data_IF_377873667665
#
_entry.id   IF_377873667665
#
_cell.length_a   1.000
_cell.length_b   1.000
_cell.length_c   1.000
_cell.angle_alpha   90.00
_cell.angle_beta   90.00
_cell.angle_gamma   90.00
#
_symmetry.space_group_name_H-M   'P 1'
#
loop_
_entity.id
_entity.type
_entity.pdbx_description
1 polymer ?
#
# COMPACT_ATOMS: atom_id res chain seq x y z
N UNK A 1 11.68 -13.45 -13.20
CA UNK A 1 9.94 -13.79 -13.20
C UNK A 1 9.68 -13.21 -14.63
N UNK A 2 8.59 -13.59 -15.68
CA UNK A 2 8.31 -13.42 -16.15
C UNK A 2 7.05 -12.11 -16.24
N UNK A 3 7.40 -11.34 -17.05
CA UNK A 3 5.83 -10.11 -16.43
C UNK A 3 4.65 -10.83 -17.56
N UNK A 4 3.87 -11.64 -17.13
CA UNK A 4 2.48 -11.75 -17.73
C UNK A 4 1.81 -10.62 -18.39
N UNK A 5 2.11 -9.95 -19.57
CA UNK A 5 1.53 -8.66 -20.01
C UNK A 5 -0.31 -9.25 -19.93
N UNK A 6 -0.65 -8.50 -18.48
CA UNK A 6 -2.24 -9.00 -18.16
C UNK A 6 -2.83 -7.54 -19.59
N UNK A 7 -3.69 -7.87 -20.25
CA UNK A 7 -4.27 -7.17 -21.06
C UNK A 7 -6.09 -6.81 -20.13
N UNK A 8 -6.36 -5.24 -19.78
CA UNK A 8 -7.13 -5.27 -19.17
C UNK A 8 -8.37 -4.74 -19.76
N UNK A 9 -10.09 -5.54 -18.99
CA UNK A 9 -11.31 -5.44 -20.03
C UNK A 9 -11.95 -4.44 -19.39
N UNK A 10 -11.46 -4.13 -18.47
CA UNK A 10 -12.50 -3.21 -17.04
C UNK A 10 -11.34 -2.40 -16.43
N UNK A 11 -11.63 -1.22 -15.69
CA UNK A 11 -10.75 -0.26 -14.72
C UNK A 11 -11.69 0.05 -14.05
N UNK A 12 -11.51 0.85 -13.24
CA UNK A 12 -11.79 1.87 -12.12
C UNK A 12 -10.93 2.57 -11.40
N UNK A 13 -11.22 3.78 -11.26
CA UNK A 13 -10.48 4.70 -10.75
C UNK A 13 -10.90 4.51 -9.10
N UNK A 14 -9.96 4.36 -8.50
CA UNK A 14 -9.94 4.71 -7.15
C UNK A 14 -9.10 6.00 -6.31
N UNK A 15 -7.73 5.86 -7.25
CA UNK A 15 -7.27 7.41 -6.84
C UNK A 15 -6.56 7.81 -8.02
N UNK A 16 -6.76 8.98 -8.27
CA UNK A 16 -6.60 9.96 -9.30
C UNK A 16 -5.31 10.84 -8.83
N UNK A 17 -4.42 10.62 -8.26
CA UNK A 17 -3.06 11.88 -7.95
C UNK A 17 -2.80 12.81 -9.36
N UNK A 18 -2.73 12.43 -10.31
CA UNK A 18 -2.48 13.68 -11.29
C UNK A 18 -3.55 14.54 -11.82
N UNK A 19 -4.69 13.92 -10.85
CA UNK A 19 -5.76 14.82 -11.49
C UNK A 19 -6.00 16.29 -10.32
N UNK A 20 -6.19 17.34 -10.82
CA UNK A 20 -6.18 18.62 -10.77
C UNK A 20 -7.09 19.05 -9.57
N UNK A 21 -8.18 18.13 -9.25
CA UNK A 21 -9.36 18.14 -7.95
C UNK A 21 -8.77 16.84 -6.85
N UNK A 22 -7.54 15.96 -6.74
CA UNK A 22 -7.56 15.03 -6.10
C UNK A 22 -6.89 15.85 -4.77
N UNK A 23 -7.46 15.37 -4.07
CA UNK A 23 -6.43 15.02 -2.59
C UNK A 23 -6.00 14.37 -1.83
N UNK A 24 -5.15 14.39 -0.90
CA UNK A 24 -4.55 13.38 0.28
C UNK A 24 -5.63 13.76 1.68
N UNK A 25 -6.15 14.78 1.95
CA UNK A 25 -6.41 14.91 2.79
C UNK A 25 -7.40 13.99 3.78
N UNK A 26 -8.23 13.22 2.95
CA UNK A 26 -8.91 11.66 3.45
C UNK A 26 -7.63 10.86 3.90
N UNK A 27 -6.45 10.37 3.76
CA UNK A 27 -5.68 9.86 3.95
C UNK A 27 -4.81 10.17 5.47
N UNK A 28 -4.52 9.33 6.18
CA UNK A 28 -3.97 9.33 7.55
C UNK A 28 -2.63 8.65 7.65
N UNK A 29 -1.93 9.29 8.54
CA UNK A 29 -0.42 8.53 8.83
C UNK A 29 -1.15 7.01 9.81
N UNK A 30 -0.38 6.00 9.31
CA UNK A 30 -0.30 5.12 10.18
C UNK A 30 1.09 3.82 10.51
N UNK A 31 1.42 4.64 11.76
CA UNK A 31 3.10 4.48 11.65
C UNK A 31 2.95 3.07 12.78
N UNK A 32 4.59 2.87 13.35
CA UNK A 32 4.69 1.81 14.51
C UNK A 32 4.93 2.45 15.71
N UNK A 33 4.35 4.18 15.79
CA UNK A 33 4.49 5.39 16.83
C UNK A 33 2.96 4.69 17.67
N UNK A 34 2.33 3.70 17.45
CA UNK A 34 1.19 3.53 18.69
C UNK A 34 1.28 2.80 19.55
N UNK A 35 3.12 2.09 19.26
CA UNK A 35 3.91 1.43 20.42
C UNK A 35 5.05 2.54 20.92
N UNK A 36 4.86 2.18 22.41
CA UNK A 36 6.53 3.21 22.84
C UNK A 36 7.50 3.21 22.14
N UNK A 37 8.02 2.13 21.81
CA UNK A 37 8.95 1.88 21.02
C UNK A 37 9.47 2.43 19.54
N UNK A 38 8.08 3.10 19.00
CA UNK A 38 8.02 2.89 17.99
C UNK A 38 8.74 4.36 17.66
N UNK A 39 9.61 4.58 16.31
CA UNK A 39 9.73 5.82 16.04
C UNK A 39 9.93 6.24 14.20
N UNK A 40 9.72 5.47 13.64
CA UNK A 40 9.18 6.17 12.30
C UNK A 40 7.87 7.43 11.80
N UNK A 41 8.64 7.76 11.18
CA UNK A 41 7.31 8.74 10.98
C UNK A 41 6.78 8.93 9.04
N UNK A 42 5.54 9.38 8.72
CA UNK A 42 5.28 9.49 7.22
C UNK A 42 4.50 10.30 7.29
N UNK A 43 4.54 11.28 6.10
CA UNK A 43 3.28 12.02 5.84
C UNK A 43 3.47 12.08 4.29
N UNK A 44 2.07 12.04 4.19
CA UNK A 44 1.78 12.44 2.57
C UNK A 44 0.65 13.66 2.22
N UNK A 45 1.87 14.27 1.12
CA UNK A 45 1.45 15.16 -0.15
C UNK A 45 1.36 15.31 -0.90
N UNK A 46 0.73 16.22 -1.27
CA UNK A 46 0.75 16.48 -3.01
C UNK A 46 1.53 17.63 -3.67
N UNK A 47 2.58 16.86 -4.41
CA UNK A 47 3.31 17.72 -5.25
C UNK A 47 2.58 18.25 -6.00
N UNK A 48 2.14 19.66 -6.14
CA UNK A 48 1.38 19.64 -7.24
C UNK A 48 2.45 21.13 -8.06
N UNK A 49 2.18 21.12 -9.37
CA UNK A 49 3.56 22.32 -9.91
C UNK A 49 2.25 22.68 -10.89
N UNK A 50 2.98 23.55 -12.17
CA UNK A 50 2.13 24.65 -13.14
C UNK A 50 1.83 23.41 -14.25
N UNK A 51 2.41 22.09 -14.41
CA UNK A 51 2.75 21.50 -15.11
C UNK A 51 1.72 19.92 -14.92
N UNK A 52 1.90 19.55 -13.31
CA UNK A 52 1.36 18.19 -13.33
C UNK A 52 1.09 18.10 -11.46
N UNK A 53 0.50 16.91 -11.31
CA UNK A 53 0.21 16.99 -9.77
C UNK A 53 0.52 15.75 -9.60
N UNK A 54 1.11 14.99 -8.31
CA UNK A 54 1.38 13.68 -7.65
C UNK A 54 0.91 13.52 -6.62
N UNK A 55 0.93 12.70 -5.56
CA UNK A 55 0.77 12.39 -4.62
C UNK A 55 2.40 11.92 -3.99
N UNK A 56 3.13 12.37 -3.26
CA UNK A 56 4.06 11.64 -2.38
C UNK A 56 3.63 11.30 -1.13
N UNK A 57 4.74 9.89 -0.92
CA UNK A 57 4.44 9.47 0.59
C UNK A 57 5.99 9.59 0.90
N UNK A 58 6.19 10.88 1.87
CA UNK A 58 7.76 10.99 2.48
C UNK A 58 7.63 9.70 3.53
N UNK A 59 8.71 9.26 4.22
CA UNK A 59 9.23 8.16 4.89
C UNK A 59 10.51 8.55 5.47
N UNK A 60 10.37 8.21 7.07
CA UNK A 60 11.78 7.55 7.80
C UNK A 60 10.96 7.26 8.61
N UNK A 61 12.21 5.91 8.46
CA UNK A 61 11.89 4.30 8.95
C UNK A 61 12.72 3.68 9.31
N UNK A 62 12.58 3.35 11.07
CA UNK A 62 13.71 3.83 12.03
C UNK A 62 13.00 2.67 12.80
N UNK A 63 13.12 1.52 12.42
CA UNK A 63 12.96 0.20 12.97
C UNK A 63 14.03 0.15 14.25
N UNK A 64 13.27 -1.08 15.19
CA UNK A 64 13.69 -1.23 16.25
C UNK A 64 15.43 -2.82 15.57
N UNK A 65 15.87 -2.75 16.46
CA UNK A 65 17.29 -3.63 15.79
C UNK A 65 16.71 -5.08 15.43
N UNK A 66 15.38 -5.52 15.60
CA UNK A 66 15.54 -6.95 15.21
C UNK A 66 14.28 -6.99 13.89
N UNK A 67 14.33 -5.25 13.26
CA UNK A 67 13.67 -5.06 12.33
C UNK A 67 12.35 -4.77 12.30
N UNK A 68 11.74 -4.39 13.83
CA UNK A 68 10.37 -3.97 13.75
C UNK A 68 10.13 -2.72 13.56
N UNK A 69 9.62 -2.48 12.73
CA UNK A 69 9.07 -1.26 12.87
C UNK A 69 8.27 -1.12 11.64
N UNK A 70 7.48 0.46 11.21
CA UNK A 70 6.93 0.29 9.91
C UNK A 70 6.20 1.89 9.63
N UNK A 71 6.09 2.12 8.66
CA UNK A 71 5.71 3.41 8.27
C UNK A 71 4.90 3.42 6.86
N UNK A 72 3.34 4.05 7.35
CA UNK A 72 2.04 3.54 6.60
C UNK A 72 1.81 5.21 6.18
N UNK A 73 0.13 4.80 5.30
CA UNK A 73 -0.79 5.66 5.01
C UNK A 73 -1.94 5.08 4.88
N UNK A 74 -3.07 5.36 4.95
CA UNK A 74 -4.55 4.57 4.82
C UNK A 74 -5.11 5.59 4.45
N UNK A 75 -5.88 5.23 3.76
CA UNK A 75 -7.81 5.67 3.41
C UNK A 75 -8.49 5.36 3.90
N UNK A 76 -9.55 5.61 4.53
CA UNK A 76 -10.38 4.96 5.54
C UNK A 76 -11.74 5.69 5.23
N UNK A 77 -11.84 6.44 4.23
CA UNK A 77 -13.32 7.88 4.51
C UNK A 77 -13.75 7.52 2.99
N UNK A 78 -13.19 6.07 2.19
CA UNK A 78 -14.06 5.47 1.06
C UNK A 78 -14.74 3.89 0.75
N UNK A 79 -15.46 3.67 0.55
CA UNK A 79 -15.33 2.14 0.20
C UNK A 79 -15.62 1.99 -1.23
N UNK A 80 -15.45 0.51 -1.50
CA UNK A 80 -15.14 0.00 -2.74
C UNK A 80 -15.88 -1.02 -2.76
N UNK A 81 -16.64 -1.45 -4.02
CA UNK A 81 -17.07 -2.85 -4.48
C UNK A 81 -15.70 -3.11 -5.85
N UNK A 82 -14.81 -4.05 -5.18
CA UNK A 82 -13.89 -4.69 -6.54
C UNK A 82 -14.08 -5.89 -6.88
N UNK A 83 -15.36 -6.58 -6.40
CA UNK A 83 -15.61 -7.96 -6.98
C UNK A 83 -15.82 -8.38 -8.49
N UNK A 84 -15.78 -7.52 -9.00
CA UNK A 84 -15.68 -7.83 -10.31
C UNK A 84 -14.46 -7.68 -11.00
N UNK A 85 -13.37 -7.12 -10.44
CA UNK A 85 -11.71 -6.90 -10.48
C UNK A 85 -11.22 -8.06 -10.67
N UNK A 86 -9.98 -8.12 -11.23
CA UNK A 86 -8.70 -9.45 -10.56
C UNK A 86 -7.39 -9.00 -9.87
N UNK A 87 -7.65 -7.50 -9.43
CA UNK A 87 -6.50 -6.89 -8.71
C UNK A 87 -6.54 -5.55 -9.09
N UNK A 88 -5.56 -4.58 -8.73
CA UNK A 88 -4.77 -3.63 -7.88
C UNK A 88 -3.58 -3.06 -9.23
N UNK A 89 -3.70 -1.87 -10.28
CA UNK A 89 -2.43 -1.18 -10.54
C UNK A 89 -2.12 -0.01 -10.38
N UNK A 90 -0.81 0.39 -9.80
CA UNK A 90 -0.48 1.11 -9.05
C UNK A 90 0.27 1.85 -10.02
N UNK A 91 0.38 2.93 -10.36
CA UNK A 91 1.36 4.20 -11.06
C UNK A 91 2.24 4.29 -10.02
N UNK A 92 3.63 4.13 -9.80
CA UNK A 92 4.52 4.69 -8.47
C UNK A 92 6.32 4.46 -8.73
N UNK A 93 6.90 5.24 -8.43
CA UNK A 93 8.07 5.26 -8.16
C UNK A 93 8.83 5.62 -6.69
N UNK A 94 9.83 4.52 -6.66
CA UNK A 94 10.49 4.51 -5.20
C UNK A 94 11.43 5.44 -5.52
N UNK A 95 12.08 6.25 -4.23
CA UNK A 95 13.38 7.11 -3.84
C UNK A 95 13.66 6.67 -2.69
N UNK A 96 14.90 6.86 -2.79
CA UNK A 96 15.59 7.03 -1.18
C UNK A 96 16.55 5.53 -0.65
N UNK A 97 16.25 4.66 0.25
CA UNK A 97 16.96 3.93 0.94
C UNK A 97 15.73 2.34 0.91
N UNK A 98 14.11 2.85 0.74
CA UNK A 98 13.75 1.94 0.63
C UNK A 98 12.99 1.36 -0.47
N UNK A 99 12.80 -0.09 -0.96
CA UNK A 99 12.40 -0.41 -1.78
C UNK A 99 11.12 -1.66 -1.88
N UNK A 100 11.28 -1.99 -0.86
CA UNK A 100 9.88 -3.08 -0.76
C UNK A 100 8.79 -2.47 0.31
N UNK A 101 7.74 -3.03 -0.51
CA UNK A 101 6.57 -2.16 -0.14
C UNK A 101 5.13 -2.69 -0.34
N UNK A 102 4.50 -2.56 0.17
CA UNK A 102 3.29 -3.20 0.70
C UNK A 102 1.86 -2.79 0.53
N UNK A 103 0.67 -2.82 -0.27
CA UNK A 103 -0.22 -2.73 -0.24
C UNK A 103 -1.59 -3.20 0.97
N UNK A 104 -2.33 -2.82 2.28
CA UNK A 104 -2.88 -3.07 2.94
C UNK A 104 -4.26 -2.96 2.30
N UNK A 105 -4.96 -4.15 2.57
CA UNK A 105 -6.78 -3.33 2.42
C UNK A 105 -7.72 -4.69 3.44
N UNK A 106 -8.31 -3.65 4.07
CA UNK A 106 -9.67 -4.49 5.05
C UNK A 106 -10.73 -4.06 4.25
N UNK A 107 -11.70 -4.57 4.87
CA UNK A 107 -13.43 -4.94 4.37
C UNK A 107 -13.72 -4.08 5.78
N UNK A 108 -15.06 -3.99 5.45
CA UNK A 108 -16.09 -3.59 6.64
C UNK A 108 -15.72 -3.22 7.58
N UNK A 109 -15.28 -1.93 7.11
CA UNK A 109 -14.78 -1.26 8.39
C UNK A 109 -13.91 -1.42 9.36
N UNK A 110 -13.26 -2.76 9.38
CA UNK A 110 -12.21 -3.23 10.06
C UNK A 110 -11.49 -2.23 10.20
N UNK A 111 -10.86 -1.84 11.76
CA UNK A 111 -10.02 -1.68 11.96
C UNK A 111 -8.81 -1.60 13.06
N UNK A 112 -8.92 -2.82 13.83
CA UNK A 112 -7.98 -2.93 15.01
C UNK A 112 -7.70 -3.77 14.56
N UNK A 113 -6.10 -3.78 15.09
CA UNK A 113 -5.42 -4.89 14.84
C UNK A 113 -6.09 -6.11 15.37
N UNK A 114 -6.91 -6.61 16.06
CA UNK A 114 -7.65 -7.60 16.22
C UNK A 114 -8.43 -8.40 14.94
N UNK A 115 -8.35 -7.49 13.91
CA UNK A 115 -9.08 -8.45 12.61
C UNK A 115 -8.26 -8.27 11.69
N UNK A 116 -7.56 -9.11 11.14
CA UNK A 116 -6.88 -9.29 9.64
C UNK A 116 -6.92 -8.37 8.81
N UNK A 117 -5.80 -7.94 8.66
CA UNK A 117 -4.99 -7.07 7.32
C UNK A 117 -4.91 -8.07 6.19
N UNK A 118 -5.48 -7.31 5.03
CA UNK A 118 -4.63 -8.16 3.73
C UNK A 118 -3.97 -7.47 3.26
N UNK A 119 -2.49 -8.08 3.22
CA UNK A 119 -1.39 -7.82 2.50
C UNK A 119 -0.68 -8.21 1.16
N UNK A 120 0.24 -7.53 0.39
CA UNK A 120 0.41 -7.93 -0.45
C UNK A 120 2.24 -7.28 -0.60
N UNK A 121 3.17 -7.85 -0.65
CA UNK A 121 3.89 -7.00 -0.76
C UNK A 121 5.15 -7.03 -1.93
N UNK A 122 5.28 -5.94 -2.72
CA UNK A 122 5.92 -5.99 -4.10
C UNK A 122 7.66 -5.20 -3.75
N UNK A 123 7.99 -5.09 -4.92
CA UNK A 123 9.44 -4.41 -4.99
C UNK A 123 9.37 -3.17 -5.81
N UNK A 124 10.00 -2.14 -5.81
CA UNK A 124 10.04 -0.94 -6.84
C UNK A 124 11.75 -1.25 -7.46
N UNK A 125 11.59 -1.03 -8.45
CA UNK A 125 13.16 -0.29 -9.12
C UNK A 125 13.41 1.32 -8.42
N UNK A 126 14.78 1.36 -7.87
CA UNK A 126 15.22 2.71 -7.53
C UNK A 126 15.05 3.79 -8.68
N UNK A 127 14.25 4.84 -8.35
CA UNK A 127 13.61 6.06 -9.37
C UNK A 127 13.54 5.88 -10.78
N UNK A 128 12.61 4.74 -10.97
CA UNK A 128 11.84 4.44 -12.24
C UNK A 128 10.75 4.51 -11.81
N UNK A 129 9.80 5.02 -12.43
CA UNK A 129 8.02 5.00 -12.43
C UNK A 129 7.60 3.46 -13.40
N UNK A 130 6.90 3.38 -12.43
CA UNK A 130 6.48 1.75 -12.75
C UNK A 130 5.50 1.33 -12.47
N UNK A 131 4.20 0.18 -13.65
CA UNK A 131 3.06 0.06 -13.02
C UNK A 131 3.49 -0.93 -12.84
N UNK A 132 2.74 -1.59 -11.33
CA UNK A 132 2.35 -2.65 -10.76
C UNK A 132 1.18 -3.34 -10.34
N UNK A 133 1.00 -4.60 -11.42
CA UNK A 133 -0.05 -5.21 -11.26
C UNK A 133 -0.03 -6.08 -9.94
N UNK A 134 -0.96 -5.77 -8.67
CA UNK A 134 -1.37 -6.72 -7.74
C UNK A 134 -2.43 -7.80 -7.67
N UNK A 135 -2.32 -8.70 -8.02
CA UNK A 135 -3.43 -9.84 -8.20
C UNK A 135 -4.03 -10.05 -6.61
N UNK A 136 -5.72 -9.63 -7.17
CA UNK A 136 -6.43 -9.84 -5.34
C UNK A 136 -6.09 -11.15 -4.61
N UNK A 137 -5.84 -12.51 -5.64
CA UNK A 137 -5.41 -13.95 -5.01
C UNK A 137 -3.90 -13.91 -4.43
N UNK A 138 -3.03 -13.08 -4.70
CA UNK A 138 -2.15 -12.69 -4.05
C UNK A 138 -1.63 -12.47 -2.57
N UNK A 139 -2.60 -11.27 -2.30
CA UNK A 139 -3.31 -10.69 -1.12
C UNK A 139 -2.82 -12.16 0.08
N UNK A 140 -2.41 -11.90 1.03
CA UNK A 140 -2.63 -12.90 2.46
C UNK A 140 -3.22 -12.42 3.71
N UNK A 141 -3.53 -13.03 4.57
CA UNK A 141 -4.05 -12.03 5.83
C UNK A 141 -2.78 -12.30 6.50
N UNK A 142 -2.64 -11.04 7.35
CA UNK A 142 -1.56 -10.40 8.16
C UNK A 142 -2.25 -10.35 9.88
N UNK A 143 -1.82 -10.60 10.94
CA UNK A 143 -2.13 -9.47 12.35
C UNK A 143 -0.59 -9.29 12.85
N UNK A 144 -0.76 -7.69 13.26
CA UNK A 144 0.50 -7.47 13.46
C UNK A 144 2.02 -7.94 13.17
N UNK A 145 2.28 -7.88 11.80
CA UNK A 145 2.77 -8.16 10.74
C UNK A 145 3.42 -9.96 10.28
N UNK A 146 2.78 -10.64 11.52
CA UNK A 146 2.46 -11.97 11.20
C UNK A 146 1.89 -12.60 10.55
N UNK A 147 2.46 -13.42 9.17
CA UNK A 147 1.02 -14.06 8.61
C UNK A 147 -0.13 -15.46 9.31
N UNK A 148 -0.52 -14.77 8.91
CA UNK A 148 -1.85 -16.08 9.69
C UNK A 148 -2.16 -17.05 8.27
N UNK A 149 -2.72 -18.24 8.52
CA UNK A 149 -3.67 -19.40 7.63
C UNK A 149 -4.07 -19.22 6.81
N UNK A 150 -4.52 -19.14 5.24
CA UNK A 150 -5.15 -18.60 4.55
C UNK A 150 -6.36 -19.44 4.93
N UNK A 151 -5.97 -21.24 5.32
CA UNK A 151 -7.11 -21.96 5.48
C UNK A 151 -8.32 -22.03 6.59
N UNK A 152 -7.66 -21.43 7.49
CA UNK A 152 -8.29 -20.64 9.10
C UNK A 152 -8.65 -19.23 8.95
N UNK A 153 -8.04 -17.98 8.02
CA UNK A 153 -8.66 -16.84 8.05
C UNK A 153 -10.09 -17.02 6.96
N UNK A 154 -10.67 -15.85 7.11
CA UNK A 154 -11.69 -15.55 6.28
C UNK A 154 -11.14 -15.02 5.20
N UNK A 155 -11.25 -14.87 3.80
CA UNK A 155 -10.81 -14.37 2.54
C UNK A 155 -11.10 -13.08 2.43
N UNK A 156 -10.55 -12.47 1.59
CA UNK A 156 -10.65 -10.51 1.68
C UNK A 156 -11.76 -10.85 0.93
N UNK A 157 -12.80 -10.36 1.49
CA UNK A 157 -14.48 -9.63 0.73
C UNK A 157 -13.99 -8.47 0.12
N UNK A 158 -14.15 -8.48 -1.07
CA UNK A 158 -13.80 -7.15 -2.35
C UNK A 158 -14.96 -6.66 -2.49
N UNK A 159 -16.39 -6.62 -1.92
CA UNK A 159 -17.97 -6.29 -2.12
C UNK A 159 -17.68 -4.82 -1.16
N UNK A 160 -16.69 -4.64 -0.17
CA UNK A 160 -17.09 -3.75 0.25
C UNK A 160 -15.49 -3.03 1.39
N UNK A 161 -14.58 -3.01 0.27
CA UNK A 161 -13.27 -2.48 0.72
C UNK A 161 -13.15 -1.20 0.97
N UNK A 162 -12.71 -1.05 2.78
CA UNK A 162 -12.78 0.04 3.08
C UNK A 162 -11.77 1.03 3.71
N UNK A 163 -10.70 0.20 3.49
CA UNK A 163 -9.38 0.68 3.74
C UNK A 163 -8.77 -0.19 2.31
N UNK A 164 -8.02 1.47 2.15
CA UNK A 164 -6.97 1.37 1.68
C UNK A 164 -5.44 1.65 1.35
N UNK A 165 -4.12 1.11 1.98
CA UNK A 165 -3.25 1.55 2.68
C UNK A 165 -2.23 0.70 1.80
N UNK A 166 -0.78 2.13 1.90
CA UNK A 166 0.74 1.77 1.27
C UNK A 166 1.62 1.30 2.73
N UNK A 167 2.60 1.01 2.48
CA UNK A 167 3.45 0.72 4.07
C UNK A 167 4.78 0.16 3.50
N UNK A 168 5.63 0.95 4.23
CA UNK A 168 7.37 0.36 4.34
C UNK A 168 7.48 -0.30 5.64
N UNK A 169 8.06 -1.46 5.47
CA UNK A 169 8.02 -2.51 6.96
C UNK A 169 9.61 -2.44 7.13
N UNK A 170 9.92 -2.39 8.39
CA UNK A 170 11.62 -2.56 8.83
C UNK A 170 11.59 -3.93 8.53
N UNK A 171 11.03 -5.23 8.15
CA UNK A 171 11.13 -6.42 8.00
C UNK A 171 11.49 -7.67 8.75
N UNK A 172 11.16 -7.09 10.22
CA UNK A 172 10.94 -8.12 11.17
C UNK A 172 10.81 -9.58 10.96
N UNK A 173 10.13 -10.05 10.11
CA UNK A 173 9.68 -11.34 9.80
C UNK A 173 10.36 -11.56 8.53
N UNK A 174 10.76 -10.74 8.07
CA UNK A 174 11.43 -10.58 6.30
C UNK A 174 13.14 -10.91 6.85
N UNK A 175 13.73 -11.82 5.81
CA UNK A 175 15.29 -11.69 5.63
C UNK A 175 15.67 -10.61 5.48
N UNK A 176 15.12 -9.63 4.42
CA UNK A 176 16.16 -8.26 4.21
C UNK A 176 14.97 -7.02 5.10
N UNK A 177 16.14 -6.45 5.92
CA UNK A 177 15.80 -5.07 6.72
C UNK A 177 16.06 -3.67 6.43
N UNK A 178 15.49 -3.24 6.12
CA UNK A 178 14.64 -1.47 5.84
C UNK A 178 15.08 -0.83 6.97
N UNK A 179 15.90 0.45 6.62
CA UNK A 179 15.85 1.66 7.26
C UNK A 179 15.55 2.74 6.58
N UNK A 180 15.98 3.97 6.97
CA UNK A 180 16.27 5.10 6.54
C UNK A 180 15.18 6.00 5.81
N UNK A 181 15.44 6.80 5.01
CA UNK A 181 14.71 7.90 4.46
C UNK A 181 14.24 7.45 3.02
N UNK A 182 13.04 8.05 2.52
CA UNK A 182 12.42 7.60 1.43
C UNK A 182 11.26 8.53 1.15
N UNK A 183 10.75 8.36 -0.36
CA UNK A 183 9.68 8.89 -0.99
C UNK A 183 9.17 7.82 -2.15
N UNK A 184 8.01 7.48 -1.87
CA UNK A 184 7.02 7.07 -2.97
C UNK A 184 6.11 7.66 -3.53
N UNK A 185 6.34 8.04 -4.54
CA UNK A 185 5.76 8.87 -5.27
C UNK A 185 4.67 7.95 -6.04
N UNK A 186 3.36 8.65 -6.09
CA UNK A 186 1.81 7.82 -6.48
C UNK A 186 1.74 8.87 -7.80
N UNK A 187 1.06 8.19 -9.00
CA UNK A 187 0.40 9.08 -9.59
C UNK A 187 -0.95 8.33 -9.68
N UNK A 188 -1.14 6.80 -9.63
CA UNK A 188 -2.64 6.14 -9.22
C UNK A 188 -2.72 5.04 -9.39
N UNK A 189 -4.06 5.03 -8.20
CA UNK A 189 -4.01 3.40 -7.91
C UNK A 189 -5.25 2.90 -8.51
N UNK A 190 -5.12 1.85 -9.72
CA UNK A 190 -6.34 1.38 -10.09
C UNK A 190 -6.78 0.20 -9.92
N UNK A 191 -8.06 -0.09 -9.86
CA UNK A 191 -8.31 -1.52 -10.25
C UNK A 191 -8.85 -1.91 -11.40
N UNK A 192 -8.28 -3.29 -11.92
CA UNK A 192 -8.01 -3.65 -13.23
C UNK A 192 -8.65 -5.23 -12.69
N UNK A 193 -9.43 -5.45 -14.22
CA UNK A 193 -10.30 -6.54 -14.30
C UNK A 193 -8.85 -7.15 -15.62
N UNK A 194 -8.10 -8.25 -15.09
CA UNK A 194 -7.04 -8.97 -16.37
C UNK A 194 -8.21 -10.07 -16.78
N UNK A 195 -8.25 -10.61 -18.04
CA UNK A 195 -8.78 -11.88 -19.19
C UNK A 195 -7.78 -12.90 -19.21
#
# INVERSE_FOLDING_TARGET
MRSTKCLFSSKQTLFNFTDSTSSVNDWIEISDTERDVGKSKGVFVEQKTQQFQRAIFFSLLNPQPNGAGFVGIANRKKSFDLSSFTGLQLSVRAQGENFIYKVILRHHNEESSLQPSYEIFFELPKNELTEQYLPFNDFKPYSRGKSLDPNTTPPLDRTDITSIGLQIVGGVYLPIKQHGTSSLEIDSIIAVKCE
#
